data_IF_863573480899
#
_entry.id   IF_863573480899
#
_cell.length_a   1.000
_cell.length_b   1.000
_cell.length_c   1.000
_cell.angle_alpha   90.00
_cell.angle_beta   90.00
_cell.angle_gamma   90.00
#
_symmetry.space_group_name_H-M   'P 1'
#
loop_
_entity.id
_entity.type
_entity.pdbx_description
1 polymer ?
#
# COMPACT_ATOMS: atom_id res chain seq x y z
N UNK A 1 8.93 -63.85 -27.21
CA UNK A 1 7.93 -62.53 -26.92
C UNK A 1 8.58 -62.28 -25.78
N UNK A 2 9.13 -60.69 -25.64
CA UNK A 2 9.71 -60.33 -24.18
C UNK A 2 10.58 -59.26 -25.07
N UNK A 3 9.65 -58.27 -24.47
CA UNK A 3 9.88 -56.69 -24.70
C UNK A 3 9.85 -55.80 -23.44
N UNK A 4 10.96 -55.94 -22.93
CA UNK A 4 11.02 -55.69 -21.12
C UNK A 4 12.25 -55.18 -21.03
N UNK A 5 12.65 -54.27 -20.71
CA UNK A 5 14.57 -53.58 -20.20
C UNK A 5 15.12 -52.64 -21.11
N UNK A 6 14.70 -51.49 -21.84
CA UNK A 6 15.24 -50.49 -22.21
C UNK A 6 14.88 -49.49 -21.72
N UNK A 7 14.54 -49.35 -20.08
CA UNK A 7 14.05 -48.24 -19.60
C UNK A 7 15.03 -48.17 -17.63
N UNK A 8 16.07 -47.88 -17.91
CA UNK A 8 16.79 -47.54 -16.35
C UNK A 8 18.00 -47.54 -16.23
N UNK A 9 18.94 -46.62 -17.10
CA UNK A 9 20.24 -46.27 -16.95
C UNK A 9 20.54 -44.57 -16.94
N UNK A 10 19.45 -43.86 -16.50
CA UNK A 10 19.89 -42.38 -17.10
C UNK A 10 19.61 -41.50 -15.35
N UNK A 11 19.74 -41.94 -14.19
CA UNK A 11 19.40 -41.36 -13.27
C UNK A 11 19.40 -40.71 -12.18
N UNK A 12 21.30 -41.20 -12.08
CA UNK A 12 21.59 -40.73 -10.86
C UNK A 12 22.64 -39.79 -10.35
N UNK A 13 23.01 -38.72 -11.90
CA UNK A 13 23.23 -37.19 -12.11
C UNK A 13 22.77 -36.55 -12.01
N UNK A 14 21.25 -36.31 -12.10
CA UNK A 14 20.04 -35.08 -11.68
C UNK A 14 19.56 -35.15 -9.53
N UNK A 15 20.18 -36.19 -9.60
CA UNK A 15 19.71 -36.60 -7.82
C UNK A 15 20.84 -35.81 -7.06
N UNK A 16 22.11 -36.01 -7.65
CA UNK A 16 23.39 -35.08 -6.43
C UNK A 16 23.46 -34.10 -6.52
N UNK A 17 22.82 -33.02 -8.14
CA UNK A 17 23.54 -31.74 -7.63
C UNK A 17 21.81 -30.69 -7.67
N UNK A 18 20.75 -31.52 -7.69
CA UNK A 18 19.21 -31.56 -6.62
C UNK A 18 19.36 -31.53 -5.20
N UNK A 19 20.18 -32.40 -4.58
CA UNK A 19 20.30 -32.25 -3.50
C UNK A 19 20.64 -31.20 -2.53
N UNK A 20 22.16 -30.74 -3.68
CA UNK A 20 22.99 -29.54 -2.33
C UNK A 20 22.23 -28.36 -2.72
N UNK A 21 21.72 -27.70 -4.05
CA UNK A 21 20.44 -26.80 -4.26
C UNK A 21 19.39 -26.36 -3.05
N UNK A 22 18.56 -27.48 -2.73
CA UNK A 22 17.89 -27.72 -1.43
C UNK A 22 18.11 -27.12 -0.63
N UNK A 23 19.93 -27.68 -0.03
CA UNK A 23 20.63 -27.44 0.77
C UNK A 23 20.60 -26.10 0.98
N UNK A 24 21.24 -25.08 0.16
CA UNK A 24 21.88 -23.70 -0.20
C UNK A 24 20.27 -23.34 0.08
N UNK A 25 19.61 -23.48 -0.43
CA UNK A 25 18.18 -22.50 -0.65
C UNK A 25 17.50 -22.85 1.17
N UNK A 26 17.07 -24.00 1.77
CA UNK A 26 17.18 -23.74 3.27
C UNK A 26 18.41 -23.09 4.24
N UNK A 27 19.12 -22.64 3.75
CA UNK A 27 19.84 -21.81 4.57
C UNK A 27 19.85 -20.74 4.36
N UNK A 28 19.63 -20.02 2.79
CA UNK A 28 19.26 -18.88 2.30
C UNK A 28 17.64 -18.60 3.40
N UNK A 29 16.79 -19.61 3.19
CA UNK A 29 15.80 -19.08 4.35
C UNK A 29 15.42 -19.26 5.65
N UNK A 30 16.61 -19.83 6.32
CA UNK A 30 16.83 -19.69 7.67
C UNK A 30 17.31 -18.36 7.81
N UNK A 31 18.68 -17.80 6.99
CA UNK A 31 18.90 -16.28 7.22
C UNK A 31 17.95 -15.57 6.88
N UNK A 32 17.06 -15.54 5.97
CA UNK A 32 16.00 -14.95 5.98
C UNK A 32 15.30 -14.39 7.08
N UNK A 33 14.83 -15.75 7.84
CA UNK A 33 13.94 -15.97 8.86
C UNK A 33 14.78 -15.03 10.18
N UNK A 34 16.06 -15.44 9.96
CA UNK A 34 16.79 -15.03 11.42
C UNK A 34 16.80 -13.07 11.29
N UNK A 35 17.05 -12.46 9.75
CA UNK A 35 17.36 -11.24 9.70
C UNK A 35 15.65 -10.53 10.41
N UNK A 36 14.43 -11.39 9.77
CA UNK A 36 12.70 -11.01 10.22
C UNK A 36 12.94 -10.59 11.07
N UNK A 37 13.06 -12.08 11.82
CA UNK A 37 13.20 -11.94 13.24
C UNK A 37 13.81 -10.75 14.25
N UNK A 38 15.10 -10.33 13.73
CA UNK A 38 15.83 -9.69 14.26
C UNK A 38 14.96 -8.05 13.77
N UNK A 39 14.95 -7.53 13.06
CA UNK A 39 13.94 -6.81 12.39
C UNK A 39 12.38 -6.29 13.46
N UNK A 40 11.99 -7.31 13.32
CA UNK A 40 10.83 -7.50 14.07
C UNK A 40 11.01 -7.06 15.84
N UNK A 41 12.08 -7.75 16.11
CA UNK A 41 12.76 -7.35 17.60
C UNK A 41 12.71 -5.61 17.39
N UNK A 42 13.51 -5.13 16.71
CA UNK A 42 14.01 -3.77 16.87
C UNK A 42 12.83 -2.97 16.56
N UNK A 43 11.77 -2.99 15.42
CA UNK A 43 10.70 -2.62 15.52
C UNK A 43 9.46 -2.58 16.86
N UNK A 44 9.53 -3.67 17.71
CA UNK A 44 9.28 -3.79 18.90
C UNK A 44 9.38 -2.80 19.95
N UNK A 45 11.06 -2.55 19.75
CA UNK A 45 11.78 -1.74 20.96
C UNK A 45 11.34 -0.64 20.55
N UNK A 46 11.15 0.27 19.23
CA UNK A 46 10.92 1.56 18.97
C UNK A 46 9.39 1.63 18.62
N UNK A 47 8.45 0.95 18.90
CA UNK A 47 6.79 0.74 18.50
C UNK A 47 6.67 -0.49 19.56
N UNK A 48 6.71 0.09 20.68
CA UNK A 48 5.84 -1.40 22.20
C UNK A 48 4.24 -1.32 21.66
N UNK A 49 3.96 -0.17 21.35
CA UNK A 49 2.44 -0.91 21.58
C UNK A 49 1.62 -0.77 20.22
N UNK A 50 0.43 -1.57 19.96
CA UNK A 50 -0.45 -1.15 18.96
C UNK A 50 -1.37 0.42 18.95
N UNK A 51 -1.05 0.68 20.07
CA UNK A 51 -1.82 2.39 19.66
C UNK A 51 -0.40 3.35 19.14
N UNK A 52 0.55 3.13 19.55
CA UNK A 52 1.55 3.73 18.84
C UNK A 52 2.02 3.41 17.28
N UNK A 53 1.86 1.92 16.92
CA UNK A 53 1.86 1.89 15.59
C UNK A 53 0.60 3.01 14.93
N UNK A 54 -0.94 2.25 15.34
CA UNK A 54 -1.92 3.34 15.03
C UNK A 54 -2.19 4.76 14.69
N UNK A 55 -1.05 5.21 15.77
CA UNK A 55 -0.77 7.04 16.19
C UNK A 55 0.28 7.73 14.75
N UNK A 56 1.27 6.79 14.82
CA UNK A 56 2.06 6.49 13.71
C UNK A 56 1.26 6.60 12.37
N UNK A 57 0.64 5.75 11.68
CA UNK A 57 0.01 5.45 10.67
C UNK A 57 -1.13 6.69 10.28
N UNK A 58 -2.22 6.93 11.63
CA UNK A 58 -2.65 8.05 11.54
C UNK A 58 -2.22 9.37 11.57
N UNK A 59 -0.71 9.48 11.79
CA UNK A 59 0.04 10.63 11.28
C UNK A 59 0.14 10.56 9.94
N UNK A 60 0.79 9.64 9.46
CA UNK A 60 1.39 9.56 7.87
C UNK A 60 0.02 9.79 7.15
N UNK A 61 -0.99 9.76 6.97
CA UNK A 61 -2.19 10.08 6.59
C UNK A 61 -2.93 11.50 6.72
N UNK A 62 -2.66 12.10 8.46
CA UNK A 62 -3.00 13.46 8.45
C UNK A 62 -2.07 14.34 7.30
N UNK A 63 -0.35 14.18 7.05
CA UNK A 63 0.53 14.53 6.41
C UNK A 63 0.14 14.55 4.69
N UNK A 64 0.16 13.38 4.79
CA UNK A 64 -0.79 13.23 3.02
C UNK A 64 -2.36 14.04 2.60
N UNK A 65 -2.96 13.95 3.98
CA UNK A 65 -3.79 15.19 3.75
C UNK A 65 -3.58 16.49 4.07
N UNK A 66 -2.92 16.73 4.85
CA UNK A 66 -2.50 18.52 4.80
C UNK A 66 -1.38 18.64 3.48
N UNK A 67 -0.95 17.88 2.74
CA UNK A 67 0.28 18.60 2.12
C UNK A 67 -0.53 18.49 0.88
N UNK A 68 -2.12 18.33 0.81
CA UNK A 68 -2.61 19.02 -0.72
C UNK A 68 -2.54 20.72 -0.65
N UNK A 69 -2.31 21.17 0.35
CA UNK A 69 -2.95 22.91 0.69
C UNK A 69 -1.68 23.21 0.22
N UNK A 70 -0.25 23.15 1.01
CA UNK A 70 0.87 23.97 0.87
C UNK A 70 1.01 23.57 -1.05
N UNK A 71 1.04 22.33 -1.49
CA UNK A 71 1.27 21.38 -2.69
C UNK A 71 0.48 22.30 -3.77
N UNK A 72 -0.57 23.14 -3.39
CA UNK A 72 -1.45 23.57 -4.35
C UNK A 72 -0.89 25.01 -4.53
N UNK A 73 -0.81 25.82 -2.93
CA UNK A 73 -0.98 27.04 -3.03
C UNK A 73 1.09 27.48 -3.22
N UNK A 74 1.93 26.86 -3.19
CA UNK A 74 3.37 27.39 -3.38
C UNK A 74 3.08 27.32 -4.88
N UNK A 75 3.00 26.50 -5.83
CA UNK A 75 3.57 26.54 -7.44
C UNK A 75 2.16 27.75 -7.76
N UNK A 76 0.94 27.28 -7.37
CA UNK A 76 -0.11 28.91 -7.83
C UNK A 76 0.35 30.08 -8.24
N UNK A 77 0.73 29.94 -6.29
CA UNK A 77 1.86 31.68 -6.21
C UNK A 77 3.39 31.67 -6.72
N UNK A 78 3.71 30.82 -6.50
CA UNK A 78 5.19 31.17 -7.82
C UNK A 78 4.82 31.18 -9.39
N UNK A 79 3.60 30.34 -9.87
CA UNK A 79 2.89 31.15 -10.79
C UNK A 79 2.79 32.26 -11.50
N UNK A 80 1.71 32.46 -10.25
CA UNK A 80 1.53 33.97 -10.11
C UNK A 80 2.46 35.16 -9.93
N UNK A 81 3.74 35.02 -9.08
CA UNK A 81 4.72 35.66 -9.32
C UNK A 81 5.45 35.78 -10.23
N UNK A 82 5.81 34.84 -11.08
CA UNK A 82 6.21 35.14 -12.46
C UNK A 82 5.66 35.75 -13.53
N UNK A 83 4.79 35.28 -13.60
CA UNK A 83 3.67 36.17 -14.42
C UNK A 83 3.54 37.93 -13.98
N UNK A 84 3.26 38.00 -13.27
CA UNK A 84 3.67 39.17 -12.55
C UNK A 84 4.93 40.44 -12.89
N UNK A 85 5.47 39.51 -12.78
CA UNK A 85 7.39 40.10 -13.73
C UNK A 85 7.20 40.35 -14.79
N UNK A 86 6.32 38.89 -15.54
CA UNK A 86 6.63 39.28 -16.95
C UNK A 86 5.95 40.34 -17.60
N UNK A 87 6.93 41.21 -18.06
CA UNK A 87 6.40 42.81 -19.22
C UNK A 87 4.89 41.73 -20.40
N UNK A 88 3.90 42.45 -19.82
CA UNK A 88 3.20 41.91 -20.68
C UNK A 88 2.60 42.66 -22.12
N UNK A 89 3.82 42.58 -23.02
CA UNK A 89 3.16 43.41 -24.42
C UNK A 89 1.94 42.73 -25.18
N UNK A 90 0.84 43.28 -25.10
CA UNK A 90 -0.73 43.43 -25.72
C UNK A 90 -0.50 43.03 -27.08
N UNK A 91 0.29 43.29 -27.74
CA UNK A 91 0.54 42.17 -29.39
C UNK A 91 1.37 40.53 -29.57
N UNK A 92 1.86 40.84 -28.35
CA UNK A 92 2.43 39.31 -28.69
C UNK A 92 1.71 38.20 -28.06
N UNK A 93 1.16 37.66 -29.09
CA UNK A 93 0.04 35.85 -28.58
C UNK A 93 0.88 34.98 -27.93
N UNK A 94 0.37 34.44 -27.13
CA UNK A 94 1.14 33.51 -26.56
C UNK A 94 0.02 31.75 -26.63
N UNK A 95 0.75 31.33 -27.48
CA UNK A 95 -0.06 30.03 -28.29
C UNK A 95 -1.50 30.38 -28.61
N UNK A 96 -1.21 31.90 -29.30
CA UNK A 96 -2.56 31.83 -30.07
C UNK A 96 -3.68 32.22 -28.88
N UNK A 97 -3.33 32.81 -27.75
CA UNK A 97 -4.32 33.67 -26.84
C UNK A 97 -3.92 34.41 -26.27
N UNK A 98 -4.30 35.72 -25.71
CA UNK A 98 -3.97 36.51 -24.72
C UNK A 98 -2.68 36.28 -23.67
N UNK A 99 -2.32 37.09 -23.21
CA UNK A 99 -1.55 36.98 -22.19
C UNK A 99 -2.17 36.91 -21.22
N UNK A 100 -2.50 37.75 -20.50
CA UNK A 100 -3.89 37.66 -19.76
C UNK A 100 -4.46 36.18 -19.62
N UNK A 101 -4.79 35.85 -20.33
CA UNK A 101 -6.11 34.47 -20.25
C UNK A 101 -4.82 33.19 -19.95
N UNK A 102 -3.19 33.49 -20.68
CA UNK A 102 -2.46 32.19 -20.78
C UNK A 102 -2.03 32.28 -19.55
N UNK A 103 -1.25 33.41 -19.13
CA UNK A 103 -1.03 33.67 -17.39
C UNK A 103 -2.31 32.98 -16.26
N UNK A 104 -3.18 32.93 -16.40
CA UNK A 104 -4.38 32.34 -15.70
C UNK A 104 -4.60 31.22 -15.84
N UNK A 105 -4.76 30.74 -17.25
CA UNK A 105 -4.82 29.38 -16.92
C UNK A 105 -3.45 28.37 -16.94
N UNK A 106 -1.95 29.16 -16.94
CA UNK A 106 -0.81 28.59 -16.50
C UNK A 106 -0.83 28.55 -15.47
N UNK A 107 -0.98 29.40 -14.44
CA UNK A 107 -1.19 29.76 -13.04
C UNK A 107 -2.54 28.70 -12.08
N UNK A 108 -3.82 28.77 -12.90
CA UNK A 108 -4.53 27.62 -12.45
C UNK A 108 -3.76 26.25 -12.62
N UNK A 109 -3.12 25.67 -13.91
CA UNK A 109 -2.45 24.63 -14.39
C UNK A 109 -1.57 24.79 -13.34
N UNK A 110 -0.89 25.23 -13.18
CA UNK A 110 0.09 25.26 -11.78
C UNK A 110 -0.56 24.16 -10.62
N UNK A 111 -1.54 25.51 -10.00
CA UNK A 111 -2.06 25.20 -8.55
C UNK A 111 -2.58 23.50 -8.76
N UNK A 112 -2.93 23.40 -10.58
CA UNK A 112 -3.77 21.44 -10.13
C UNK A 112 -2.59 20.86 -10.19
N UNK A 113 -1.13 21.25 -10.80
CA UNK A 113 -0.45 19.97 -11.07
C UNK A 113 0.37 19.72 -9.72
N UNK A 114 0.39 21.07 -8.97
CA UNK A 114 0.75 21.03 -7.52
C UNK A 114 -0.08 20.09 -6.54
N UNK A 115 -1.49 19.75 -6.47
CA UNK A 115 -2.79 19.50 -5.86
C UNK A 115 -2.36 18.27 -6.45
N UNK A 116 -2.27 17.55 -8.13
CA UNK A 116 -1.93 16.01 -7.73
C UNK A 116 -0.53 15.79 -7.34
N UNK A 117 0.32 16.21 -6.98
CA UNK A 117 1.66 15.96 -6.54
C UNK A 117 1.46 16.13 -4.87
N UNK A 118 0.87 16.24 -4.36
CA UNK A 118 0.00 17.00 -2.78
C UNK A 118 0.65 15.24 -1.98
N UNK A 119 -0.03 14.62 -1.81
CA UNK A 119 0.39 12.91 -1.13
C UNK A 119 1.49 12.36 -1.51
N UNK A 120 2.16 12.73 -2.07
CA UNK A 120 3.81 12.58 -2.93
C UNK A 120 4.72 13.11 -1.79
N UNK A 121 4.19 14.41 -2.04
CA UNK A 121 4.96 15.24 -1.09
C UNK A 121 4.81 15.48 0.41
N UNK A 122 3.02 14.96 0.77
CA UNK A 122 3.26 14.83 2.07
C UNK A 122 3.66 12.94 2.36
N UNK A 123 3.87 12.39 2.01
CA UNK A 123 5.00 11.35 2.42
C UNK A 123 5.98 11.44 2.86
N UNK A 124 6.57 12.26 1.37
CA UNK A 124 8.16 12.36 2.06
C UNK A 124 8.57 12.62 2.79
N UNK A 125 8.07 14.47 3.29
CA UNK A 125 7.90 15.02 4.24
C UNK A 125 7.75 13.75 5.74
N UNK A 126 6.91 13.16 5.46
CA UNK A 126 6.60 12.32 7.12
C UNK A 126 7.48 11.44 6.91
N UNK A 127 8.24 10.43 5.85
CA UNK A 127 9.19 10.08 6.26
C UNK A 127 10.42 10.58 6.54
N UNK A 128 10.95 11.71 6.40
CA UNK A 128 12.10 12.60 6.56
C UNK A 128 11.86 12.84 7.95
N UNK A 129 10.96 13.64 8.57
CA UNK A 129 11.09 13.91 10.02
C UNK A 129 10.32 12.58 10.93
N UNK A 130 9.88 11.14 10.23
CA UNK A 130 9.84 9.74 11.49
C UNK A 130 10.93 9.08 10.54
N UNK A 131 12.02 8.91 9.99
CA UNK A 131 13.14 8.11 9.28
C UNK A 131 13.44 7.06 10.18
N UNK A 132 13.60 7.61 11.48
CA UNK A 132 13.86 6.06 12.53
C UNK A 132 12.69 5.01 12.87
N UNK A 133 11.51 5.66 12.63
CA UNK A 133 10.37 4.97 12.92
C UNK A 133 9.73 4.15 11.97
N UNK A 134 9.96 4.65 10.39
CA UNK A 134 9.46 4.47 9.39
C UNK A 134 9.73 3.01 9.05
N UNK A 135 11.60 2.18 9.55
CA UNK A 135 11.43 0.83 8.85
C UNK A 135 10.79 0.17 9.65
N UNK A 136 10.67 0.47 11.12
CA UNK A 136 9.71 -0.09 12.15
C UNK A 136 8.65 -0.19 12.10
N UNK A 137 7.97 0.96 11.50
CA UNK A 137 6.41 1.16 11.55
C UNK A 137 6.29 -0.28 9.79
N UNK A 138 7.04 -0.16 8.82
CA UNK A 138 7.13 -0.85 7.72
C UNK A 138 7.07 -2.57 7.94
N UNK A 139 7.74 -2.84 9.23
CA UNK A 139 7.67 -4.57 9.50
C UNK A 139 6.37 -4.43 9.87
N UNK A 140 5.78 -4.12 11.04
CA UNK A 140 4.51 -3.93 11.51
C UNK A 140 3.20 -3.48 10.58
N UNK A 141 3.36 -3.01 9.93
CA UNK A 141 2.08 -2.78 8.61
C UNK A 141 2.09 -4.10 7.91
N UNK A 142 3.15 -4.95 7.72
CA UNK A 142 3.49 -6.32 6.96
C UNK A 142 2.72 -7.34 7.97
N UNK A 143 3.02 -7.14 9.68
CA UNK A 143 2.23 -7.69 10.68
C UNK A 143 1.04 -7.65 10.39
N UNK A 144 0.45 -6.50 10.46
CA UNK A 144 -0.91 -5.67 10.46
C UNK A 144 -1.32 -6.52 9.38
N UNK A 145 -0.99 -6.41 8.05
CA UNK A 145 -1.63 -7.05 6.90
C UNK A 145 -1.84 -8.17 7.15
N UNK A 146 -1.14 -9.43 7.74
CA UNK A 146 -1.28 -10.66 8.01
C UNK A 146 -2.51 -10.97 8.86
N UNK A 147 -2.98 -9.36 9.61
CA UNK A 147 -3.61 -10.49 10.62
C UNK A 147 -5.01 -9.71 9.69
N UNK A 148 -5.12 -8.98 8.72
CA UNK A 148 -6.24 -8.72 8.34
C UNK A 148 -6.42 -9.25 7.19
N UNK A 149 -6.01 -10.07 6.15
CA UNK A 149 -5.70 -10.95 5.41
C UNK A 149 -6.49 -12.09 6.14
N UNK A 150 -6.09 -12.30 7.06
CA UNK A 150 -6.73 -13.72 7.87
C UNK A 150 -8.05 -13.76 8.51
N UNK A 151 -8.29 -12.37 8.70
CA UNK A 151 -9.88 -12.11 8.99
C UNK A 151 -10.74 -11.12 8.23
N UNK A 152 -10.79 -11.01 7.12
CA UNK A 152 -11.14 -10.29 5.90
C UNK A 152 -12.39 -11.86 5.62
N UNK A 153 -13.31 -11.05 5.44
CA UNK A 153 -14.72 -12.04 4.75
C UNK A 153 -14.11 -12.32 3.30
N UNK A 154 -14.80 -13.60 2.85
CA UNK A 154 -14.38 -13.74 1.46
C UNK A 154 -15.88 -13.06 0.51
N UNK A 155 -14.58 -12.63 -0.58
CA UNK A 155 -15.40 -11.48 -1.32
C UNK A 155 -16.53 -12.39 -2.39
N UNK A 156 -16.68 -13.30 -2.43
CA UNK A 156 -17.32 -14.36 -3.11
C UNK A 156 -18.52 -14.45 -2.00
N UNK A 157 -19.46 -13.65 -1.06
CA UNK A 157 -20.26 -13.78 -0.13
C UNK A 157 -20.78 -12.43 -0.79
N UNK A 158 -20.21 -11.54 -1.10
CA UNK A 158 -20.88 -10.56 -1.50
C UNK A 158 -22.26 -10.37 -2.55
N UNK A 159 -23.04 -9.77 -1.64
CA UNK A 159 -24.25 -9.42 -2.58
C UNK A 159 -24.74 -7.88 -2.14
N UNK A 160 -25.89 -7.77 -3.31
CA UNK A 160 -26.34 -6.47 -3.47
C UNK A 160 -27.14 -6.35 -1.89
N UNK A 161 -27.33 -6.80 -1.40
CA UNK A 161 -28.24 -6.58 -0.45
C UNK A 161 -27.10 -7.12 1.18
N UNK A 162 -26.01 -7.40 1.00
CA UNK A 162 -24.88 -7.64 1.75
C UNK A 162 -24.21 -7.38 1.01
N UNK A 163 -23.64 -5.98 1.15
CA UNK A 163 -21.66 -5.39 0.40
C UNK A 163 -20.84 -5.37 1.28
N UNK A 164 -19.54 -6.05 0.78
CA UNK A 164 -18.46 -6.63 1.39
C UNK A 164 -18.05 -5.35 2.23
N UNK A 165 -17.83 -5.20 3.48
CA UNK A 165 -17.22 -4.47 4.15
C UNK A 165 -15.80 -4.35 3.79
N UNK A 166 -15.52 -3.35 4.30
CA UNK A 166 -13.76 -2.77 3.90
C UNK A 166 -12.76 -4.03 4.14
N UNK A 167 -12.59 -4.55 2.71
CA UNK A 167 -11.79 -5.44 2.56
C UNK A 167 -9.98 -5.30 2.81
N UNK A 168 -9.72 -4.11 2.47
CA UNK A 168 -8.57 -3.92 2.68
C UNK A 168 -8.38 -3.40 3.89
N UNK A 169 -9.04 -2.79 5.40
CA UNK A 169 -8.62 -2.59 6.38
C UNK A 169 -7.91 -0.90 6.61
N UNK A 170 -8.15 -0.48 5.31
CA UNK A 170 -7.58 1.09 4.56
C UNK A 170 -8.68 1.51 6.38
N UNK A 171 -9.56 1.91 6.54
CA UNK A 171 -10.39 2.82 7.66
C UNK A 171 -9.44 2.18 8.93
N UNK A 172 -9.26 1.78 8.95
CA UNK A 172 -8.46 0.81 10.61
C UNK A 172 -7.18 2.13 11.00
N UNK A 173 -7.64 3.15 11.64
CA UNK A 173 -6.70 3.62 12.65
C UNK A 173 -6.16 3.63 13.81
N UNK A 174 -7.30 2.39 14.80
CA UNK A 174 -7.26 3.00 15.71
C UNK A 174 -7.45 1.00 16.29
N UNK A 175 -7.11 0.59 17.68
CA UNK A 175 -7.37 -0.48 17.75
C UNK A 175 -9.09 -1.02 18.08
N UNK A 176 -9.43 -0.21 18.72
CA UNK A 176 -11.14 0.36 18.97
C UNK A 176 -12.38 -0.56 17.79
N UNK A 177 -11.60 0.67 16.47
CA UNK A 177 -11.58 0.13 15.03
C UNK A 177 -11.65 -1.06 14.36
N UNK A 178 -10.25 -1.49 15.04
CA UNK A 178 -9.67 -2.94 14.35
C UNK A 178 -10.34 -4.22 14.79
N UNK A 179 -10.94 -3.70 15.90
CA UNK A 179 -12.10 -4.82 16.76
C UNK A 179 -13.75 -4.60 16.39
N UNK A 180 -14.22 -3.42 16.22
CA UNK A 180 -15.29 -3.27 15.45
C UNK A 180 -15.31 -3.54 13.98
N UNK A 181 -14.01 -3.46 13.05
CA UNK A 181 -13.91 -4.02 12.05
C UNK A 181 -14.11 -5.47 12.00
N UNK A 182 -13.49 -6.79 12.86
CA UNK A 182 -13.75 -7.59 13.26
C UNK A 182 -15.10 -7.97 13.27
N UNK A 183 -16.02 -7.48 14.01
CA UNK A 183 -17.02 -7.81 14.42
C UNK A 183 -18.11 -7.48 12.95
N UNK A 184 -17.94 -6.71 12.23
CA UNK A 184 -18.40 -6.20 10.74
C UNK A 184 -18.10 -7.96 9.56
N UNK A 185 -16.68 -8.00 9.73
CA UNK A 185 -16.43 -9.45 9.18
C UNK A 185 -17.35 -10.48 9.11
N UNK A 186 -17.28 -10.42 10.72
CA UNK A 186 -17.76 -11.49 10.88
C UNK A 186 -19.66 -11.68 10.94
N UNK A 187 -20.04 -10.75 10.34
CA UNK A 187 -21.42 -10.27 10.81
C UNK A 187 -21.59 -10.29 8.74
N UNK A 188 -20.84 -10.15 8.38
CA UNK A 188 -20.55 -10.02 6.75
C UNK A 188 -20.64 -11.78 6.41
N UNK A 189 -19.98 -12.66 6.66
CA UNK A 189 -19.52 -13.77 7.18
C UNK A 189 -21.19 -14.37 7.12
N UNK A 190 -21.18 -14.13 8.58
CA UNK A 190 -22.64 -14.98 8.84
C UNK A 190 -24.08 -14.50 7.94
N UNK A 191 -23.96 -13.54 7.35
CA UNK A 191 -25.28 -13.10 6.52
C UNK A 191 -24.89 -13.65 4.90
N UNK A 192 -23.79 -14.09 5.02
CA UNK A 192 -23.27 -14.69 3.06
C UNK A 192 -23.51 -16.11 3.68
N UNK A 193 -23.47 -16.63 4.43
CA UNK A 193 -23.78 -18.32 5.13
C UNK A 193 -25.11 -18.59 5.09
N UNK A 194 -25.79 -17.54 5.68
CA UNK A 194 -27.01 -18.30 5.77
C UNK A 194 -28.50 -18.23 4.88
N UNK A 195 -27.74 -18.10 3.25
CA UNK A 195 -28.44 -19.24 2.37
C UNK A 195 -27.60 -20.20 1.67
N UNK A 196 -26.53 -20.97 2.10
CA UNK A 196 -25.65 -22.11 1.99
C UNK A 196 -24.39 -22.04 2.39
N UNK A 197 -23.80 -23.07 2.96
CA UNK A 197 -22.53 -23.16 3.21
C UNK A 197 -21.33 -22.46 2.07
N UNK A 198 -20.59 -22.18 2.09
CA UNK A 198 -19.37 -21.40 1.34
C UNK A 198 -18.63 -22.94 0.59
N UNK A 199 -18.76 -23.38 0.90
CA UNK A 199 -17.92 -25.03 0.63
C UNK A 199 -19.02 -25.48 -0.54
N UNK A 200 -20.05 -25.39 -0.80
CA UNK A 200 -20.77 -25.83 -2.10
C UNK A 200 -20.80 -24.77 -3.27
N UNK A 201 -20.02 -23.74 -3.32
CA UNK A 201 -19.51 -22.52 -4.54
C UNK A 201 -18.50 -23.47 -5.12
N UNK A 202 -17.47 -24.32 -4.68
CA UNK A 202 -16.89 -25.06 -5.47
C UNK A 202 -16.76 -26.38 -6.43
N UNK A 203 -17.99 -26.69 -5.92
CA UNK A 203 -18.71 -28.12 -6.36
C UNK A 203 -19.32 -27.96 -7.62
N UNK A 204 -19.80 -26.59 -8.35
CA UNK A 204 -20.17 -26.54 -9.49
C UNK A 204 -19.32 -25.59 -10.97
#
# INVERSE_FOLDING_TARGET
MSTRAMQSVWTPMRRAAQVNTRAIVQRQQKYATEQDAKKQQEADNMIPTWNDYFALRKKRRTFEIASYVPSTVVPAFAAMAYFAEMEIDPFTTIMGMDPVMAAAIGTVGAGFGGFLCGPVVGDLVFKALNSKKVAAMDVRDKIFYEHVKKNRADARLNSIRNPVPDYYGEKILSVSDYRAWLRKQREHYRKGVFGGSADNIDNE
#
